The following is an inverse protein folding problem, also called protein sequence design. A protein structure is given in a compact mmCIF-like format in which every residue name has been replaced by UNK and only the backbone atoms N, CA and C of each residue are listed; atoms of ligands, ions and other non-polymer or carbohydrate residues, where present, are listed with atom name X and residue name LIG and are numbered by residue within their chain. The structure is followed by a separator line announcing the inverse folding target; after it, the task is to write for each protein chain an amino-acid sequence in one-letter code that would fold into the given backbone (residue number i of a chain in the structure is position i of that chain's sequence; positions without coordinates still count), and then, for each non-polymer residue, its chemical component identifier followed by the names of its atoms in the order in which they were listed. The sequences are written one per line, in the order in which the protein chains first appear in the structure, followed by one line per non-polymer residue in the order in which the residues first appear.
data_IF_930226729863
#
_entry.id   IF_930226729863
#
_cell.length_a   1.000
_cell.length_b   1.000
_cell.length_c   1.000
_cell.angle_alpha   90.00
_cell.angle_beta   90.00
_cell.angle_gamma   90.00
#
_symmetry.space_group_name_H-M   'P 1'
#
loop_
_entity.id
_entity.type
_entity.pdbx_description
1 polymer ?
#
# COMPACT_ATOMS: atom_id res chain seq x y z
N UNK A 1 -21.86 8.20 -28.96
CA UNK A 1 -20.78 6.90 -29.34
C UNK A 1 -19.59 7.55 -28.40
N UNK A 2 -18.98 8.09 -28.06
CA UNK A 2 -17.60 8.59 -27.43
C UNK A 2 -17.81 8.47 -25.67
N UNK A 3 -18.92 8.44 -25.36
CA UNK A 3 -19.15 8.26 -23.59
C UNK A 3 -19.38 6.86 -23.37
N UNK A 4 -19.62 5.96 -24.66
CA UNK A 4 -20.27 4.48 -24.34
C UNK A 4 -18.71 3.67 -24.37
N UNK A 5 -18.02 4.34 -25.80
CA UNK A 5 -16.68 3.81 -24.99
C UNK A 5 -16.07 3.77 -24.32
N UNK A 6 -16.03 5.20 -23.18
CA UNK A 6 -15.16 4.95 -22.16
C UNK A 6 -15.24 4.51 -21.31
N UNK A 7 -16.79 4.58 -21.07
CA UNK A 7 -17.73 3.70 -19.71
C UNK A 7 -16.90 1.85 -20.32
N UNK A 8 -17.76 1.53 -21.33
CA UNK A 8 -16.94 0.00 -21.44
C UNK A 8 -15.34 -0.06 -21.68
N UNK A 9 -14.29 0.99 -21.82
CA UNK A 9 -13.18 0.81 -21.34
C UNK A 9 -12.58 0.66 -19.83
N UNK A 10 -13.72 1.44 -19.09
CA UNK A 10 -13.10 1.86 -17.97
C UNK A 10 -13.85 0.34 -17.16
N UNK A 11 -15.15 -0.23 -17.57
CA UNK A 11 -15.44 -1.40 -16.74
C UNK A 11 -14.33 -2.55 -16.75
N UNK A 12 -13.50 -2.67 -18.53
CA UNK A 12 -13.12 -4.17 -18.54
C UNK A 12 -11.78 -4.01 -17.47
N UNK A 13 -11.39 -2.75 -16.56
CA UNK A 13 -10.42 -2.55 -15.81
C UNK A 13 -10.83 -3.22 -14.51
N UNK A 14 -12.21 -2.86 -13.82
CA UNK A 14 -12.75 -3.36 -12.98
C UNK A 14 -12.10 -4.74 -12.11
N UNK A 15 -11.82 -5.92 -13.35
CA UNK A 15 -11.20 -7.07 -12.55
C UNK A 15 -9.88 -7.22 -12.08
N UNK A 16 -9.14 -6.40 -12.93
CA UNK A 16 -7.66 -6.13 -12.74
C UNK A 16 -7.60 -5.44 -11.43
N UNK A 17 -8.32 -3.75 -11.08
CA UNK A 17 -8.43 -3.32 -10.16
C UNK A 17 -8.85 -3.61 -9.31
N UNK A 18 -9.61 -4.84 -8.31
CA UNK A 18 -9.95 -5.17 -7.61
C UNK A 18 -8.66 -6.41 -7.13
N UNK A 19 -8.32 -7.01 -8.01
CA UNK A 19 -7.39 -7.79 -7.67
C UNK A 19 -6.00 -7.08 -7.27
N UNK A 20 -5.88 -5.99 -7.94
CA UNK A 20 -4.96 -5.15 -7.15
C UNK A 20 -4.83 -4.28 -5.69
N UNK A 21 -6.42 -4.21 -5.88
CA UNK A 21 -6.22 -3.24 -4.28
C UNK A 21 -6.10 -4.66 -3.34
N UNK A 22 -7.17 -5.46 -3.89
CA UNK A 22 -7.25 -6.70 -2.67
C UNK A 22 -5.37 -7.20 -2.60
N UNK A 23 -4.61 -7.62 -3.39
CA UNK A 23 -3.25 -7.48 -3.15
C UNK A 23 -2.24 -6.46 -2.42
N UNK A 24 -2.68 -5.23 -2.92
CA UNK A 24 -1.92 -4.06 -2.12
C UNK A 24 -2.47 -4.22 -0.54
N UNK A 25 -4.01 -4.43 -0.74
CA UNK A 25 -4.39 -4.06 0.73
C UNK A 25 -3.63 -5.28 2.02
N UNK A 26 -3.86 -6.36 1.47
CA UNK A 26 -2.84 -7.37 1.83
C UNK A 26 -1.14 -7.46 2.33
N UNK A 27 -0.36 -6.95 1.41
CA UNK A 27 0.71 -6.23 1.82
C UNK A 27 0.69 -5.43 2.59
N UNK A 28 -0.15 -4.00 2.35
CA UNK A 28 -0.37 -2.90 3.31
C UNK A 28 -0.31 -3.33 4.78
N UNK A 29 -1.64 -4.69 4.70
CA UNK A 29 -1.73 -4.89 6.34
C UNK A 29 -0.47 -6.02 7.16
N UNK A 30 0.11 -6.96 5.90
CA UNK A 30 1.18 -7.80 6.50
C UNK A 30 2.54 -6.46 6.83
N UNK A 31 2.73 -5.81 6.42
CA UNK A 31 3.36 -4.67 6.12
C UNK A 31 3.40 -3.65 7.75
N UNK A 32 2.27 -3.38 7.88
CA UNK A 32 2.08 -2.59 9.23
C UNK A 32 2.24 -3.45 10.10
N UNK A 33 1.73 -4.84 10.22
CA UNK A 33 2.00 -6.02 11.16
C UNK A 33 3.74 -5.95 11.85
N UNK A 34 4.13 -6.35 10.66
CA UNK A 34 5.45 -6.01 10.93
C UNK A 34 6.24 -5.14 11.76
N UNK A 35 5.72 -4.12 10.94
CA UNK A 35 5.84 -2.93 11.77
C UNK A 35 6.16 -2.66 12.97
N UNK A 36 4.62 -2.61 13.55
CA UNK A 36 3.98 -2.85 14.79
C UNK A 36 4.74 -3.93 15.61
N UNK A 37 5.21 -4.80 15.25
CA UNK A 37 5.87 -6.17 16.08
C UNK A 37 7.64 -5.55 16.29
N UNK A 38 7.82 -5.00 14.88
CA UNK A 38 9.68 -4.12 15.30
C UNK A 38 9.64 -3.26 16.28
N UNK A 39 8.44 -2.31 16.21
CA UNK A 39 7.50 -1.54 17.17
C UNK A 39 7.90 -1.71 18.90
N UNK A 40 7.23 -3.09 19.15
CA UNK A 40 6.92 -3.63 20.24
C UNK A 40 8.19 -4.02 21.05
N UNK A 41 9.22 -5.11 19.88
CA UNK A 41 10.15 -5.26 20.40
C UNK A 41 11.21 -3.85 20.27
N UNK A 42 10.93 -3.13 19.91
CA UNK A 42 12.21 -2.23 20.18
C UNK A 42 11.66 -1.49 21.10
N UNK A 43 10.24 -0.66 21.17
CA UNK A 43 10.43 -0.33 22.84
C UNK A 43 10.38 -0.84 24.07
N UNK A 44 10.51 -2.59 23.72
CA UNK A 44 11.04 -2.91 25.10
C UNK A 44 12.45 -3.09 25.11
N UNK A 45 13.54 -2.53 24.04
CA UNK A 45 15.36 -2.66 24.38
C UNK A 45 15.45 -1.19 24.29
N UNK A 46 14.20 -0.25 24.16
CA UNK A 46 14.68 1.33 23.98
C UNK A 46 15.37 2.05 24.77
N UNK A 47 16.31 2.68 25.31
CA UNK A 47 16.91 2.88 26.51
C UNK A 47 17.20 4.82 25.56
N UNK A 48 17.48 5.14 24.42
CA UNK A 48 17.69 6.33 24.09
C UNK A 48 16.25 7.28 23.23
N UNK A 49 16.29 8.22 23.05
CA UNK A 49 15.20 8.73 22.15
C UNK A 49 15.15 8.77 20.48
N UNK A 50 16.68 9.04 19.99
CA UNK A 50 16.71 8.70 19.10
C UNK A 50 16.33 7.27 18.07
N UNK A 51 16.16 6.35 19.08
CA UNK A 51 15.27 5.01 18.57
C UNK A 51 14.28 4.83 18.64
N UNK A 52 13.48 5.54 19.43
CA UNK A 52 11.89 5.94 19.54
C UNK A 52 11.55 6.49 17.68
N UNK A 53 12.78 7.88 17.79
CA UNK A 53 12.19 8.71 16.61
C UNK A 53 11.91 7.70 14.91
N UNK A 54 13.15 6.62 14.99
CA UNK A 54 13.36 5.65 13.98
C UNK A 54 12.11 4.78 13.95
N UNK A 55 11.50 4.13 15.12
CA UNK A 55 10.56 3.36 15.43
C UNK A 55 9.24 4.00 14.73
N UNK A 56 8.80 5.40 15.24
CA UNK A 56 8.06 6.24 14.46
C UNK A 56 8.01 6.63 12.89
N UNK A 57 9.29 6.64 12.71
CA UNK A 57 9.11 6.09 11.20
C UNK A 57 8.82 5.35 10.32
N UNK A 58 9.16 4.27 11.09
CA UNK A 58 9.28 3.14 10.23
C UNK A 58 7.51 2.94 10.33
N UNK A 59 6.56 2.95 11.81
CA UNK A 59 5.18 2.53 11.49
C UNK A 59 4.62 4.09 10.56
N UNK A 60 4.87 5.28 10.81
CA UNK A 60 4.32 6.24 9.72
C UNK A 60 4.62 5.73 8.06
N UNK A 61 5.90 5.41 7.84
CA UNK A 61 5.93 4.72 6.50
C UNK A 61 5.08 3.69 5.92
N UNK A 62 4.95 2.36 6.86
CA UNK A 62 4.54 1.23 6.55
C UNK A 62 2.63 1.72 7.08
N UNK A 63 2.36 2.34 7.63
CA UNK A 63 1.04 3.00 7.89
C UNK A 63 0.93 3.77 6.61
N UNK A 64 1.63 4.28 6.23
CA UNK A 64 1.59 5.07 5.07
C UNK A 64 1.31 4.22 3.81
N UNK A 65 1.83 2.96 4.02
CA UNK A 65 1.65 2.18 2.62
C UNK A 65 0.41 1.62 2.50
N UNK A 66 -0.57 1.44 3.72
CA UNK A 66 -1.89 1.24 3.66
C UNK A 66 -2.78 2.23 3.40
N UNK A 67 -2.59 3.08 3.69
CA UNK A 67 -3.37 3.96 3.05
C UNK A 67 -3.44 3.90 1.96
N UNK A 68 -2.65 3.91 0.95
CA UNK A 68 -3.06 3.75 -0.64
C UNK A 68 -3.97 3.24 -0.97
N UNK A 69 -3.83 1.56 -0.61
CA UNK A 69 -5.14 0.89 -1.16
C UNK A 69 -6.26 0.89 -0.56
N UNK A 70 -6.66 1.78 0.63
CA UNK A 70 -7.66 2.09 1.46
C UNK A 70 -8.26 2.95 0.76
N UNK A 71 -7.59 4.75 0.10
CA UNK A 71 -7.41 5.17 -1.21
C UNK A 71 -8.62 4.96 -2.17
N UNK A 72 -7.72 3.74 -2.81
CA UNK A 72 -8.31 2.74 -3.90
C UNK A 72 -9.80 2.63 -4.17
N UNK A 73 -9.82 1.48 -3.13
CA UNK A 73 -11.10 1.27 -2.58
C UNK A 73 -12.13 2.58 -2.46
N UNK A 74 -12.21 3.38 -2.38
CA UNK A 74 -12.93 4.49 -1.75
C UNK A 74 -13.69 5.09 -3.75
N UNK A 75 -12.00 4.92 -4.37
CA UNK A 75 -12.27 5.63 -5.46
C UNK A 75 -12.62 4.42 -6.62
N UNK A 76 -12.82 3.05 -6.09
CA UNK A 76 -13.28 1.80 -7.10
C UNK A 76 -14.50 2.14 -6.95
N UNK A 77 -15.30 2.55 -5.51
CA UNK A 77 -16.63 2.64 -5.27
C UNK A 77 -17.31 3.44 -6.12
N UNK A 78 -16.54 4.77 -6.84
CA UNK A 78 -16.85 5.64 -7.33
C UNK A 78 -16.64 5.06 -9.32
N UNK A 79 -16.64 3.73 -9.06
CA UNK A 79 -16.59 3.52 -10.51
C UNK A 79 -15.22 3.68 -11.25
N UNK A 80 -14.06 4.08 -10.48
CA UNK A 80 -12.90 4.72 -11.32
C UNK A 80 -12.21 3.82 -11.22
N UNK A 81 -12.35 3.00 -11.82
CA UNK A 81 -11.56 1.57 -11.12
C UNK A 81 -9.70 1.64 -12.17
N UNK A 82 -9.92 2.11 -13.52
CA UNK A 82 -8.30 2.44 -13.68
C UNK A 82 -7.45 3.39 -13.04
N UNK A 83 -7.95 4.64 -12.27
CA UNK A 83 -7.27 5.47 -11.61
C UNK A 83 -7.47 4.84 -10.14
N UNK A 84 -8.00 4.01 -9.88
CA UNK A 84 -7.67 3.12 -8.44
C UNK A 84 -7.21 1.83 -8.62
N UNK A 85 -6.97 1.57 -9.57
CA UNK A 85 -5.65 0.45 -10.37
C UNK A 85 -4.29 1.39 -10.09
N UNK A 86 -4.30 2.82 -10.56
CA UNK A 86 -3.27 3.48 -10.34
C UNK A 86 -2.60 3.52 -9.15
N UNK A 87 -3.44 3.83 -8.46
CA UNK A 87 -3.05 4.32 -6.90
C UNK A 87 -2.20 3.07 -6.38
N UNK A 88 -3.21 1.67 -6.07
CA UNK A 88 -3.15 0.39 -5.97
C UNK A 88 -1.50 -0.19 -6.07
N UNK A 89 -1.43 0.08 -7.39
CA UNK A 89 -0.28 0.01 -8.06
C UNK A 89 1.42 0.83 -7.56
N UNK A 90 1.23 1.73 -6.90
CA UNK A 90 1.99 2.59 -6.09
C UNK A 90 3.00 1.67 -4.83
N UNK A 91 1.94 1.51 -3.81
CA UNK A 91 2.66 0.51 -2.85
C UNK A 91 3.39 -1.06 -3.10
N UNK A 92 2.70 -1.23 -4.11
CA UNK A 92 3.66 -2.82 -4.82
C UNK A 92 4.50 -2.07 -5.50
N UNK A 93 5.11 -1.16 -5.99
CA UNK A 93 5.97 -0.62 -6.39
C UNK A 93 7.58 -0.67 -5.43
N UNK A 94 6.66 0.27 -4.11
CA UNK A 94 7.73 0.65 -3.18
C UNK A 94 8.07 -0.78 -2.88
N UNK A 95 7.64 -1.97 -2.07
CA UNK A 95 7.21 -3.36 -1.81
C UNK A 95 8.20 -4.44 -2.73
N UNK A 96 8.32 -3.96 -4.14
CA UNK A 96 9.46 -4.83 -5.09
C UNK A 96 10.40 -3.68 -4.84
N UNK A 97 10.73 -2.95 -4.90
CA UNK A 97 12.32 -1.79 -4.72
C UNK A 97 12.49 -2.37 -3.28
N UNK A 98 11.77 -2.54 -2.28
CA UNK A 98 12.11 -2.61 -1.26
C UNK A 98 12.95 -4.59 -0.88
N UNK A 99 12.02 -4.85 -1.51
CA UNK A 99 12.43 -6.64 -1.59
C UNK A 99 13.83 -6.55 -2.63
N UNK A 100 14.10 -6.02 -3.58
CA UNK A 100 15.29 -5.79 -4.34
C UNK A 100 16.76 -5.31 -3.57
N UNK A 101 16.28 -3.92 -2.59
CA UNK A 101 17.25 -3.66 -1.84
C UNK A 101 17.69 -4.65 -0.83
N UNK A 102 16.90 -5.47 -0.03
CA UNK A 102 16.87 -6.38 0.75
C UNK A 102 17.54 -7.54 0.39
N UNK A 103 17.78 -7.99 -0.93
CA UNK A 103 18.10 -9.20 -1.53
C UNK A 103 19.85 -9.15 -1.38
N UNK A 104 20.05 -7.61 -2.17
CA UNK A 104 21.69 -7.11 -2.33
C UNK A 104 22.22 -6.50 -1.58
N UNK A 105 21.83 -6.37 -0.23
CA UNK A 105 22.55 -5.70 0.92
C UNK A 105 23.18 -6.77 1.47
#
# INVERSE_FOLDING_TARGET
MILATVRSSENAWRGPALVVILVATLCGLFGTYVASLAVLFALDDVETASQRYSAFAFIAFYGSLLACPLMASIIFGFRRYRLAMMIASAPLLLVALSAVVAIFS
#
